data_IF_266787772795
#
_entry.id   IF_266787772795
#
_cell.length_a   1.000
_cell.length_b   1.000
_cell.length_c   1.000
_cell.angle_alpha   90.00
_cell.angle_beta   90.00
_cell.angle_gamma   90.00
#
_symmetry.space_group_name_H-M   'P 1'
#
loop_
_entity.id
_entity.type
_entity.pdbx_description
1 polymer ?
#
# COMPACT_ATOMS: atom_id res chain seq x y z
N UNK A 1 21.98 -58.73 -19.70
CA UNK A 1 22.48 -57.32 -19.32
C UNK A 1 22.23 -56.31 -20.57
N UNK A 2 22.85 -56.73 -21.84
CA UNK A 2 22.14 -55.24 -22.56
C UNK A 2 21.02 -54.66 -23.24
N UNK A 3 20.05 -55.28 -22.79
CA UNK A 3 18.57 -55.07 -22.85
C UNK A 3 18.35 -54.05 -21.52
N UNK A 4 18.66 -54.43 -19.94
CA UNK A 4 18.89 -53.39 -18.95
C UNK A 4 19.44 -52.00 -19.44
N UNK A 5 20.76 -52.24 -19.70
CA UNK A 5 21.20 -50.97 -20.01
C UNK A 5 20.69 -50.13 -20.78
N UNK A 6 20.26 -50.53 -21.97
CA UNK A 6 19.56 -49.75 -23.01
C UNK A 6 18.13 -48.88 -22.32
N UNK A 7 17.19 -49.38 -21.73
CA UNK A 7 16.34 -49.42 -20.92
C UNK A 7 16.92 -48.12 -19.91
N UNK A 8 17.95 -48.28 -19.16
CA UNK A 8 18.47 -47.22 -18.52
C UNK A 8 18.89 -45.85 -19.34
N UNK A 9 19.59 -46.06 -20.53
CA UNK A 9 20.12 -44.90 -21.01
C UNK A 9 19.06 -44.24 -21.59
N UNK A 10 17.98 -44.93 -22.27
CA UNK A 10 16.83 -44.39 -22.51
C UNK A 10 15.70 -43.08 -21.27
N UNK A 11 15.60 -43.93 -20.15
CA UNK A 11 15.32 -43.43 -18.83
C UNK A 11 16.14 -41.97 -18.33
N UNK A 12 17.53 -41.85 -18.97
CA UNK A 12 18.39 -41.08 -18.58
C UNK A 12 18.33 -39.92 -19.33
N UNK A 13 17.62 -40.33 -20.53
CA UNK A 13 18.03 -39.54 -21.81
C UNK A 13 16.69 -38.48 -21.70
N UNK A 14 15.51 -39.36 -21.48
CA UNK A 14 13.94 -38.69 -20.44
C UNK A 14 13.90 -38.23 -19.66
N UNK A 15 15.01 -38.09 -18.50
CA UNK A 15 15.17 -37.48 -17.45
C UNK A 15 16.20 -35.72 -17.63
N UNK A 16 16.96 -35.98 -18.81
CA UNK A 16 17.78 -34.58 -19.42
C UNK A 16 16.45 -33.77 -20.09
N UNK A 17 15.87 -34.81 -21.03
CA UNK A 17 15.14 -33.92 -21.81
C UNK A 17 13.69 -33.15 -20.84
N UNK A 18 13.60 -33.60 -19.80
CA UNK A 18 12.80 -32.64 -19.00
C UNK A 18 13.27 -31.77 -18.64
N UNK A 19 14.65 -31.55 -17.95
CA UNK A 19 15.35 -30.65 -17.57
C UNK A 19 16.16 -29.42 -18.71
N UNK A 20 16.51 -29.87 -19.67
CA UNK A 20 16.28 -28.86 -20.83
C UNK A 20 15.15 -28.64 -21.51
N UNK A 21 14.14 -29.51 -21.07
CA UNK A 21 12.83 -28.87 -21.76
C UNK A 21 12.07 -27.29 -20.67
N UNK A 22 12.84 -27.01 -19.34
CA UNK A 22 12.33 -25.90 -18.82
C UNK A 22 12.83 -24.32 -19.39
N UNK A 23 11.94 -24.04 -20.40
CA UNK A 23 11.90 -23.00 -21.56
C UNK A 23 12.33 -22.34 -20.46
N UNK A 24 13.72 -21.43 -21.15
CA UNK A 24 14.05 -20.33 -20.85
C UNK A 24 12.91 -19.41 -20.89
N UNK A 25 12.02 -18.79 -20.46
CA UNK A 25 10.93 -18.16 -20.17
C UNK A 25 11.96 -16.79 -20.62
N UNK A 26 12.04 -16.39 -21.37
CA UNK A 26 12.64 -14.94 -21.57
C UNK A 26 11.77 -13.73 -21.05
N UNK A 27 11.94 -13.36 -20.03
CA UNK A 27 10.96 -12.33 -19.50
C UNK A 27 11.12 -11.56 -20.70
N UNK A 28 9.74 -11.22 -20.67
CA UNK A 28 9.42 -10.08 -21.72
C UNK A 28 9.69 -8.76 -20.97
N UNK A 29 11.07 -8.30 -21.30
CA UNK A 29 11.45 -6.61 -20.68
C UNK A 29 10.39 -6.05 -21.13
N UNK A 30 10.20 -5.56 -19.88
CA UNK A 30 8.82 -4.51 -19.88
C UNK A 30 9.49 -2.77 -20.47
N UNK A 31 9.17 -2.37 -21.00
CA UNK A 31 9.07 -0.71 -21.47
C UNK A 31 9.03 -0.42 -19.86
N UNK A 32 10.44 0.86 -20.02
CA UNK A 32 10.73 1.49 -19.33
C UNK A 32 8.93 2.45 -18.88
N UNK A 33 8.67 3.00 -17.62
CA UNK A 33 7.77 3.59 -17.41
C UNK A 33 7.68 4.85 -17.68
N UNK A 34 7.85 6.34 -17.79
CA UNK A 34 7.80 7.65 -17.61
C UNK A 34 7.40 7.69 -16.63
N UNK A 35 8.10 7.70 -15.19
CA UNK A 35 8.23 7.73 -13.78
C UNK A 35 9.46 7.94 -13.37
N UNK A 36 9.54 8.21 -12.60
CA UNK A 36 11.04 8.48 -11.16
C UNK A 36 11.29 6.95 -10.88
N UNK A 37 10.15 6.38 -10.23
CA UNK A 37 9.95 4.67 -9.80
C UNK A 37 8.43 4.83 -10.32
N UNK A 38 8.62 3.52 -10.18
CA UNK A 38 7.50 2.30 -10.47
C UNK A 38 7.48 1.04 -9.68
N UNK A 39 6.52 0.55 -8.99
CA UNK A 39 6.48 -1.31 -8.54
C UNK A 39 5.09 -1.76 -8.61
N UNK A 40 4.89 -2.81 -9.33
CA UNK A 40 4.09 -3.96 -9.16
C UNK A 40 4.47 -4.66 -9.22
N UNK A 41 2.75 -5.60 -8.48
CA UNK A 41 2.69 -6.75 -8.14
C UNK A 41 1.70 -7.34 -8.10
N UNK A 42 1.40 -8.89 -8.44
CA UNK A 42 0.48 -9.36 -8.09
C UNK A 42 -0.07 -9.81 -6.35
N UNK A 43 -1.66 -8.96 -6.62
CA UNK A 43 -2.27 -9.19 -5.56
C UNK A 43 -2.55 -10.32 -4.81
N UNK A 44 -2.57 -11.60 -5.32
CA UNK A 44 -3.48 -13.11 -4.60
C UNK A 44 -2.16 -13.62 -3.94
N UNK A 45 -0.61 -13.51 -5.47
CA UNK A 45 0.85 -14.16 -5.08
C UNK A 45 1.75 -13.31 -4.31
N UNK A 46 1.92 -11.74 -3.99
CA UNK A 46 3.10 -10.90 -3.59
C UNK A 46 3.67 -11.35 -5.40
N UNK A 47 3.52 -11.50 -6.06
CA UNK A 47 4.97 -11.92 -7.48
C UNK A 47 5.17 -10.10 -7.99
N UNK A 48 6.38 -10.04 -7.57
CA UNK A 48 6.87 -8.85 -7.98
C UNK A 48 6.82 -8.78 -9.97
N UNK A 49 5.87 -8.08 -10.50
CA UNK A 49 5.52 -7.62 -12.07
C UNK A 49 6.69 -6.96 -12.60
N UNK A 50 6.76 -5.94 -11.89
CA UNK A 50 7.69 -4.64 -12.38
C UNK A 50 8.01 -4.12 -11.41
N UNK A 51 9.20 -3.73 -11.46
CA UNK A 51 10.02 -2.62 -10.43
C UNK A 51 10.97 -1.74 -11.36
N UNK A 52 10.86 -0.21 -11.17
CA UNK A 52 11.38 0.21 -11.36
C UNK A 52 12.46 1.62 -10.50
N UNK A 53 13.66 1.50 -10.31
CA UNK A 53 13.93 2.31 -9.15
C UNK A 53 12.98 2.56 -8.04
N UNK A 54 12.64 1.38 -7.47
CA UNK A 54 11.74 0.90 -6.54
C UNK A 54 11.90 1.03 -4.63
N UNK A 55 13.26 0.79 -4.45
CA UNK A 55 14.05 1.31 -3.30
C UNK A 55 14.48 3.00 -3.33
N UNK A 56 14.23 3.81 -4.34
CA UNK A 56 14.73 4.98 -4.45
C UNK A 56 13.78 6.06 -2.89
N UNK A 57 14.39 6.83 -2.71
CA UNK A 57 13.37 7.92 -1.99
C UNK A 57 13.01 8.86 -2.74
N UNK A 58 11.14 9.12 -2.65
CA UNK A 58 10.97 10.12 -3.66
C UNK A 58 9.95 10.62 -2.36
N UNK A 59 9.14 11.92 -2.24
CA UNK A 59 8.19 12.70 -2.47
C UNK A 59 7.25 12.09 -2.75
N UNK A 60 6.33 11.41 -2.01
CA UNK A 60 5.23 9.96 -2.75
C UNK A 60 3.80 11.38 -2.33
N UNK A 61 3.64 12.06 -1.62
CA UNK A 61 2.62 13.40 -1.96
C UNK A 61 1.44 12.45 -1.55
N UNK A 62 0.04 12.33 -2.01
CA UNK A 62 -1.18 11.48 -1.35
C UNK A 62 -0.58 10.05 -1.51
N UNK A 63 0.52 9.49 -1.92
CA UNK A 63 0.38 7.64 -2.41
C UNK A 63 0.86 7.54 0.05
N UNK A 64 1.13 8.62 0.59
CA UNK A 64 1.20 8.38 2.26
C UNK A 64 -0.19 8.03 2.32
N UNK A 65 -1.07 8.44 2.40
CA UNK A 65 -2.50 7.57 2.63
C UNK A 65 -2.73 6.16 2.35
N UNK A 66 -2.12 5.11 1.48
CA UNK A 66 -2.50 4.23 1.41
C UNK A 66 -1.65 3.56 2.42
N UNK A 67 -1.03 3.82 3.33
CA UNK A 67 -0.52 3.61 4.42
C UNK A 67 -0.85 4.24 5.68
N UNK A 68 -1.68 5.41 5.29
CA UNK A 68 -2.47 5.67 6.90
C UNK A 68 -3.46 4.88 6.68
N UNK A 69 -4.35 4.34 5.62
CA UNK A 69 -5.45 3.56 5.55
C UNK A 69 -5.43 2.12 6.51
N UNK A 70 -3.89 2.15 6.45
CA UNK A 70 -3.81 0.79 6.58
C UNK A 70 -3.46 0.19 8.50
N UNK A 71 -2.77 1.48 8.84
CA UNK A 71 -2.58 2.04 10.14
C UNK A 71 -3.99 2.32 10.60
N UNK A 72 -5.37 2.56 10.12
CA UNK A 72 -6.18 2.73 10.94
C UNK A 72 -7.42 1.73 10.47
N UNK A 73 -7.35 0.57 9.89
CA UNK A 73 -8.13 0.15 9.37
C UNK A 73 -7.74 -1.13 10.29
N UNK A 74 -6.34 -1.55 10.76
CA UNK A 74 -5.44 -2.58 11.55
C UNK A 74 -6.17 -2.22 13.57
N UNK A 75 -6.02 -0.55 12.94
CA UNK A 75 -6.70 -0.04 14.78
C UNK A 75 -8.11 -0.41 14.67
N UNK A 76 -8.63 -0.37 14.08
CA UNK A 76 -10.51 -0.86 13.44
C UNK A 76 -10.48 -2.24 13.99
N UNK A 77 -9.83 -2.76 13.02
CA UNK A 77 -9.54 -3.99 13.85
C UNK A 77 -9.24 -4.97 14.63
N UNK A 78 -8.31 -3.83 15.69
CA UNK A 78 -7.87 -3.56 16.95
C UNK A 78 -9.12 -3.55 17.66
N UNK A 79 -10.25 -3.17 17.37
CA UNK A 79 -11.19 -2.62 18.23
C UNK A 79 -10.47 -1.15 19.02
N UNK A 80 -9.98 -0.15 18.61
CA UNK A 80 -9.40 0.88 19.30
C UNK A 80 -10.22 1.92 18.36
N UNK A 81 -10.29 1.65 17.25
CA UNK A 81 -11.37 2.73 16.54
C UNK A 81 -12.49 1.80 16.01
N UNK A 82 -13.60 2.97 15.86
CA UNK A 82 -14.59 2.17 14.71
C UNK A 82 -14.96 2.78 13.87
N UNK A 83 -16.15 2.64 12.92
CA UNK A 83 -16.68 2.74 11.81
C UNK A 83 -17.52 3.74 12.30
N UNK A 84 -18.22 3.96 13.36
CA UNK A 84 -19.38 5.07 13.51
C UNK A 84 -18.61 5.71 14.61
N UNK A 85 -17.27 5.64 14.88
CA UNK A 85 -17.43 6.65 16.18
C UNK A 85 -17.36 8.03 15.78
N UNK A 86 -17.47 8.85 15.93
CA UNK A 86 -17.40 10.54 15.87
C UNK A 86 -16.27 11.10 16.35
N UNK A 87 -15.81 11.60 16.08
CA UNK A 87 -14.63 12.62 15.78
C UNK A 87 -14.86 13.94 15.86
N UNK A 88 -14.61 14.46 17.09
CA UNK A 88 -14.89 15.80 16.62
C UNK A 88 -14.26 16.95 16.30
N UNK A 89 -14.20 17.76 15.18
CA UNK A 89 -13.47 18.23 14.46
C UNK A 89 -12.97 19.61 15.62
N UNK A 90 -11.81 19.89 15.53
CA UNK A 90 -10.94 20.82 16.52
C UNK A 90 -10.92 22.39 15.15
N UNK A 91 -10.07 23.57 15.52
CA UNK A 91 -9.75 24.49 14.89
C UNK A 91 -8.88 24.34 13.62
N UNK A 92 -7.80 23.25 13.88
CA UNK A 92 -6.39 23.11 13.41
C UNK A 92 -7.34 21.73 12.13
N UNK A 93 -7.68 21.33 12.19
CA UNK A 93 -8.13 20.74 11.47
C UNK A 93 -9.37 21.28 10.63
N UNK A 94 -10.61 22.13 11.36
CA UNK A 94 -11.14 22.48 10.23
C UNK A 94 -10.18 23.95 9.41
N UNK A 95 -9.40 24.54 9.83
CA UNK A 95 -8.61 25.28 9.24
C UNK A 95 -7.81 24.83 7.51
N UNK A 96 -7.35 23.72 8.24
CA UNK A 96 -6.69 22.71 6.98
C UNK A 96 -7.95 22.26 5.93
N UNK A 97 -9.01 21.72 6.62
CA UNK A 97 -10.15 21.55 5.56
C UNK A 97 -10.47 22.21 5.04
N UNK A 98 -10.69 23.58 5.29
CA UNK A 98 -11.23 24.89 4.39
C UNK A 98 -10.04 25.59 3.57
N UNK A 99 -8.97 25.10 3.67
CA UNK A 99 -7.79 26.12 3.03
C UNK A 99 -7.58 25.26 1.45
N UNK A 100 -7.88 26.14 0.32
CA UNK A 100 -7.88 25.74 -0.78
C UNK A 100 -6.84 25.43 -1.67
N UNK A 101 -5.52 25.45 -0.49
CA UNK A 101 -4.48 24.88 -1.37
C UNK A 101 -3.93 23.34 -1.16
N UNK A 102 -5.15 22.87 -0.06
CA UNK A 102 -4.99 21.18 0.04
C UNK A 102 -6.40 20.72 -0.92
N UNK A 103 -6.51 19.29 -1.07
CA UNK A 103 -7.08 18.87 -1.54
C UNK A 103 -8.31 18.44 -0.08
N UNK A 104 -9.21 18.53 -0.49
CA UNK A 104 -10.25 18.82 0.47
C UNK A 104 -11.67 18.64 0.65
N UNK A 105 -12.81 17.89 1.53
CA UNK A 105 -14.04 18.15 1.89
C UNK A 105 -14.26 19.49 3.21
N UNK A 106 -15.53 19.90 3.00
CA UNK A 106 -15.31 21.59 4.45
C UNK A 106 -16.06 19.94 5.30
N UNK A 107 -14.95 20.24 6.39
CA UNK A 107 -15.30 20.02 8.07
C UNK A 107 -15.05 21.30 8.75
N UNK A 108 -16.21 21.51 9.16
CA UNK A 108 -16.30 22.49 10.28
C UNK A 108 -16.02 22.30 11.69
N UNK A 109 -15.38 23.36 12.34
CA UNK A 109 -14.89 23.29 13.45
C UNK A 109 -15.97 23.04 14.76
N UNK A 110 -15.90 22.22 15.48
CA UNK A 110 -17.16 21.67 16.30
C UNK A 110 -17.90 20.62 16.06
N UNK A 111 -18.61 20.20 15.13
CA UNK A 111 -19.06 19.44 14.34
C UNK A 111 -18.03 17.97 14.16
N UNK A 112 -18.91 16.81 14.15
CA UNK A 112 -18.71 15.78 14.23
C UNK A 112 -18.69 14.63 12.84
N UNK A 113 -18.21 14.46 12.66
CA UNK A 113 -18.13 13.13 11.45
C UNK A 113 -17.29 11.85 11.63
N UNK A 114 -18.43 10.75 11.57
CA UNK A 114 -17.63 9.14 11.47
C UNK A 114 -16.42 9.20 10.83
N UNK A 115 -15.84 7.79 11.60
CA UNK A 115 -14.39 7.50 11.41
C UNK A 115 -14.63 6.84 9.75
N UNK A 116 -15.65 6.44 9.39
CA UNK A 116 -15.97 6.05 8.03
C UNK A 116 -16.18 7.22 6.82
N UNK A 117 -16.55 7.91 7.28
CA UNK A 117 -16.88 9.09 6.39
C UNK A 117 -15.87 10.00 5.70
N UNK A 118 -14.84 9.82 7.00
CA UNK A 118 -13.57 10.80 6.90
C UNK A 118 -12.55 10.10 6.14
N UNK A 119 -12.48 8.80 6.71
CA UNK A 119 -11.90 7.50 5.66
C UNK A 119 -12.24 7.49 4.08
N UNK A 120 -13.80 7.74 3.68
CA UNK A 120 -14.24 7.43 2.55
C UNK A 120 -13.83 9.14 1.78
N UNK A 121 -14.24 10.23 2.95
CA UNK A 121 -13.13 11.52 1.82
C UNK A 121 -11.74 11.78 1.26
N UNK A 122 -10.78 10.92 2.49
CA UNK A 122 -9.32 10.84 2.67
C UNK A 122 -9.24 9.88 1.04
N UNK A 123 -9.92 8.93 1.32
CA UNK A 123 -9.80 7.91 0.17
C UNK A 123 -9.81 8.18 -1.29
N UNK A 124 -11.26 8.84 -2.14
CA UNK A 124 -11.49 9.79 -2.49
C UNK A 124 -11.44 10.61 -3.34
N UNK A 125 -11.19 11.76 -2.43
CA UNK A 125 -10.66 13.03 -2.92
C UNK A 125 -9.46 13.42 -2.23
N UNK A 126 -8.81 12.85 -1.13
CA UNK A 126 -7.36 12.57 -1.18
C UNK A 126 -7.32 13.99 0.28
N UNK A 127 -8.74 13.86 0.76
CA UNK A 127 -8.75 14.96 1.41
C UNK A 127 -7.83 15.10 2.77
N UNK A 128 -7.22 16.29 3.29
CA UNK A 128 -5.94 16.22 4.08
C UNK A 128 -6.29 16.61 5.43
N UNK A 129 -7.26 17.44 5.88
CA UNK A 129 -7.93 17.83 6.65
C UNK A 129 -9.05 16.39 7.22
N UNK A 130 -9.48 15.43 6.50
CA UNK A 130 -9.90 14.54 7.01
C UNK A 130 -8.68 13.18 7.61
N UNK A 131 -7.69 13.25 6.60
CA UNK A 131 -6.46 12.85 7.41
C UNK A 131 -5.78 12.84 8.25
N UNK A 132 -5.76 14.67 8.95
CA UNK A 132 -5.44 14.77 9.92
C UNK A 132 -6.45 14.61 11.40
N UNK A 133 -7.68 14.67 11.26
CA UNK A 133 -8.62 14.28 12.04
C UNK A 133 -8.67 12.63 12.20
N UNK A 134 -8.69 12.07 11.50
CA UNK A 134 -7.89 10.37 11.10
C UNK A 134 -6.67 10.19 12.28
N UNK A 135 -5.58 10.65 12.00
CA UNK A 135 -4.33 10.76 12.90
C UNK A 135 -4.36 11.46 14.07
N UNK A 136 -5.27 12.13 14.18
CA UNK A 136 -5.67 13.29 15.92
C UNK A 136 -6.51 11.86 16.93
N UNK A 137 -7.39 11.20 15.93
CA UNK A 137 -8.41 10.64 16.40
C UNK A 137 -7.50 8.98 16.99
N UNK A 138 -6.74 8.81 16.34
CA UNK A 138 -5.81 7.46 16.54
C UNK A 138 -4.89 7.80 17.30
N UNK A 139 -4.16 8.83 17.58
CA UNK A 139 -2.93 8.98 18.17
C UNK A 139 -2.70 10.43 18.65
N UNK A 140 -3.78 10.88 18.76
CA UNK A 140 -3.86 12.16 20.01
C UNK A 140 -2.76 13.43 19.06
N UNK A 141 -1.82 12.95 18.15
CA UNK A 141 -0.83 14.16 17.48
C UNK A 141 -0.84 13.70 16.16
N UNK A 142 -0.31 14.63 15.19
CA UNK A 142 0.03 14.30 13.69
C UNK A 142 1.73 13.48 14.31
N UNK A 143 2.26 13.57 14.95
CA UNK A 143 3.70 13.43 15.27
C UNK A 143 3.70 12.07 15.59
N UNK A 144 2.76 11.67 16.76
CA UNK A 144 2.77 10.10 17.24
C UNK A 144 2.09 8.97 16.16
N UNK A 145 1.23 9.60 15.36
CA UNK A 145 0.89 9.08 14.22
C UNK A 145 1.64 8.80 13.14
N UNK A 146 2.49 9.62 13.16
CA UNK A 146 4.42 9.95 12.04
C UNK A 146 4.57 8.54 12.67
N UNK A 147 5.01 8.72 13.79
CA UNK A 147 5.96 7.20 14.21
C UNK A 147 5.27 5.80 14.20
N UNK A 148 3.81 5.85 14.50
CA UNK A 148 3.08 4.75 14.25
C UNK A 148 2.56 3.74 13.04
N UNK A 149 2.86 5.44 11.69
CA UNK A 149 3.20 4.77 10.51
C UNK A 149 4.75 4.15 9.97
N UNK A 150 5.59 4.52 10.47
CA UNK A 150 7.18 3.84 10.49
C UNK A 150 7.08 2.56 11.18
N UNK A 151 6.68 2.23 12.46
CA UNK A 151 6.45 1.38 12.90
C UNK A 151 5.51 0.28 12.52
N UNK A 152 4.57 0.39 11.82
CA UNK A 152 3.78 0.35 10.42
C UNK A 152 4.28 -0.80 9.37
N UNK A 153 5.75 -0.14 8.99
CA UNK A 153 5.94 -0.85 7.54
C UNK A 153 6.84 0.13 6.30
N UNK A 154 6.86 1.94 7.27
CA UNK A 154 7.85 2.18 6.68
C UNK A 154 9.08 2.66 7.29
N UNK A 155 9.82 1.13 7.63
CA UNK A 155 11.34 1.01 7.28
C UNK A 155 12.00 1.49 5.57
N UNK A 156 12.06 3.22 6.24
CA UNK A 156 12.67 3.42 4.86
C UNK A 156 14.46 3.33 5.18
#
# INVERSE_FOLDING_TARGET
>A
MKKQFKNWLILVMLGIAIITGSGIMRGVKADKIDAKAAYMIDAGTGQVLYQQNANSKYPIASLTKILTIAVIMKDIHNQKLSWDQKIKVNKDVSDMANNWQYSNVQLNEGESYTVKSLVESMMIVSADGSTEALALADAGSVKAFNEKMKEAGMRS
#
